data_IF_224375440220
#
_entry.id   IF_224375440220
#
_cell.length_a   1.000
_cell.length_b   1.000
_cell.length_c   1.000
_cell.angle_alpha   90.00
_cell.angle_beta   90.00
_cell.angle_gamma   90.00
#
_symmetry.space_group_name_H-M   'P 1'
#
loop_
_entity.id
_entity.type
_entity.pdbx_description
1 polymer ?
#
# COMPACT_ATOMS: atom_id res chain seq x y z
N UNK A 1 24.47 -47.95 -2.80
CA UNK A 1 23.94 -47.05 -3.45
C UNK A 1 22.39 -46.12 -2.79
N UNK A 2 23.01 -44.76 -2.61
CA UNK A 2 22.02 -43.92 -1.43
C UNK A 2 20.88 -43.84 -2.13
N UNK A 3 19.41 -44.23 -1.45
CA UNK A 3 18.45 -43.59 -1.10
C UNK A 3 17.54 -43.10 -0.07
N UNK A 4 17.54 -42.42 0.70
CA UNK A 4 17.26 -41.65 1.78
C UNK A 4 15.67 -41.02 1.62
N UNK A 5 14.77 -42.04 2.37
CA UNK A 5 13.03 -41.51 2.40
C UNK A 5 13.52 -40.57 3.43
N UNK A 6 12.71 -39.29 3.37
CA UNK A 6 12.66 -38.09 4.21
C UNK A 6 10.87 -38.47 5.10
N UNK A 7 11.46 -38.58 6.21
CA UNK A 7 10.09 -39.07 7.14
C UNK A 7 8.86 -37.91 6.75
N UNK A 8 7.51 -38.45 7.33
CA UNK A 8 6.51 -37.86 7.71
C UNK A 8 6.37 -36.65 8.50
N UNK A 9 6.22 -35.65 8.37
CA UNK A 9 6.15 -35.12 9.34
C UNK A 9 4.22 -33.89 9.18
N UNK A 10 3.48 -33.68 10.33
CA UNK A 10 2.02 -33.70 9.98
C UNK A 10 1.48 -32.13 9.63
N UNK A 11 0.69 -32.56 8.50
CA UNK A 11 -0.67 -31.53 8.31
C UNK A 11 -0.82 -30.25 10.10
N UNK A 12 -0.42 -29.29 9.76
CA UNK A 12 -0.96 -28.42 10.84
C UNK A 12 -2.14 -27.26 10.00
N UNK A 13 -3.14 -27.33 10.66
CA UNK A 13 -4.44 -26.43 10.19
C UNK A 13 -4.20 -25.65 11.29
N UNK A 14 -4.25 -24.38 10.98
CA UNK A 14 -4.79 -23.31 12.00
C UNK A 14 -5.76 -22.07 10.52
N UNK A 15 -6.65 -22.17 11.07
CA UNK A 15 -7.78 -21.60 11.62
C UNK A 15 -7.69 -20.57 11.82
N UNK A 16 -8.59 -20.02 11.06
CA UNK A 16 -9.37 -18.59 11.51
C UNK A 16 -9.30 -18.18 12.66
N UNK A 17 -8.48 -16.63 12.96
CA UNK A 17 -8.41 -16.16 14.36
C UNK A 17 -9.41 -14.68 14.26
N UNK A 18 -10.23 -14.58 14.52
CA UNK A 18 -11.58 -13.90 15.21
C UNK A 18 -10.77 -13.46 16.46
N UNK A 19 -10.51 -12.36 17.10
CA UNK A 19 -10.58 -12.11 18.04
C UNK A 19 -11.69 -11.35 18.78
N UNK A 20 -12.48 -11.68 19.29
CA UNK A 20 -13.77 -11.14 20.13
C UNK A 20 -12.86 -10.65 21.86
N UNK A 21 -12.69 -9.39 21.46
CA UNK A 21 -12.28 -8.68 23.20
C UNK A 21 -13.65 -8.29 23.79
N UNK A 22 -14.32 -9.16 24.83
CA UNK A 22 -15.19 -8.39 25.81
C UNK A 22 -14.82 -7.22 26.19
N UNK A 23 -15.58 -6.39 26.13
CA UNK A 23 -15.48 -4.89 27.30
C UNK A 23 -16.01 -5.11 28.57
N UNK A 24 -15.20 -5.27 29.39
CA UNK A 24 -15.61 -5.06 30.72
C UNK A 24 -15.35 -3.71 31.02
N UNK A 25 -16.11 -2.45 31.45
CA UNK A 25 -16.00 -1.34 32.22
C UNK A 25 -16.11 -1.22 33.52
N UNK A 26 -15.08 -1.20 34.26
CA UNK A 26 -15.19 -0.96 35.55
C UNK A 26 -14.49 0.58 35.97
N UNK A 27 -15.70 1.61 36.12
CA UNK A 27 -14.95 2.70 36.36
C UNK A 27 -15.18 3.11 38.01
N UNK A 28 -13.75 3.94 38.78
CA UNK A 28 -13.73 4.44 39.95
C UNK A 28 -12.37 4.68 40.21
N UNK A 29 -12.31 5.88 40.64
CA UNK A 29 -12.90 7.64 41.07
C UNK A 29 -12.16 8.42 41.11
N UNK A 30 -12.45 9.96 40.39
CA UNK A 30 -12.03 10.99 41.18
C UNK A 30 -12.43 11.25 42.90
N UNK A 31 -11.51 12.17 43.26
CA UNK A 31 -11.69 12.07 44.81
C UNK A 31 -10.86 13.58 45.25
N UNK A 32 -11.54 14.79 45.38
CA UNK A 32 -10.76 15.65 45.70
C UNK A 32 -10.59 16.42 47.43
N UNK A 33 -10.27 16.89 47.18
CA UNK A 33 -9.41 17.42 48.90
C UNK A 33 -8.09 17.24 49.56
N UNK A 34 -7.39 17.82 50.24
CA UNK A 34 -7.58 19.17 50.49
C UNK A 34 -6.22 20.04 51.46
N UNK A 35 -6.35 21.12 51.44
CA UNK A 35 -5.42 22.08 52.49
C UNK A 35 -3.94 22.59 51.82
N UNK A 36 -3.91 23.45 51.54
CA UNK A 36 -3.23 24.44 53.27
C UNK A 36 -3.23 26.14 52.41
N UNK A 37 -4.19 26.72 53.48
CA UNK A 37 -3.81 27.70 54.10
C UNK A 37 -2.77 28.60 54.18
N UNK A 38 -2.08 29.78 54.27
CA UNK A 38 -2.11 30.63 54.54
C UNK A 38 -0.47 31.14 55.00
N UNK A 39 -0.20 32.37 53.78
CA UNK A 39 0.54 33.46 54.67
C UNK A 39 0.51 34.75 54.29
N UNK A 40 0.16 35.76 55.00
CA UNK A 40 -0.70 37.07 54.45
C UNK A 40 0.27 38.37 55.06
N UNK A 41 -0.13 39.24 54.26
CA UNK A 41 0.40 40.43 53.79
C UNK A 41 2.03 41.03 53.93
N UNK A 42 2.33 42.56 53.54
CA UNK A 42 1.85 43.75 53.44
C UNK A 42 2.59 44.31 52.14
N UNK A 43 1.62 45.21 51.22
CA UNK A 43 2.29 46.01 50.47
C UNK A 43 1.50 47.14 49.75
N UNK A 44 0.86 48.07 49.77
CA UNK A 44 -0.01 49.05 49.42
C UNK A 44 1.39 49.94 48.36
N UNK A 45 1.07 50.29 46.76
CA UNK A 45 1.55 51.17 46.30
C UNK A 45 0.57 51.18 44.76
N UNK A 46 -0.10 52.76 44.81
CA UNK A 46 -0.46 52.96 44.05
C UNK A 46 0.19 53.39 42.55
N UNK A 47 -0.22 53.51 41.48
CA UNK A 47 -0.04 54.47 40.53
C UNK A 47 -0.26 54.05 39.06
N UNK A 48 -1.53 54.44 38.32
CA UNK A 48 -1.07 53.71 36.98
C UNK A 48 -0.50 53.63 36.13
N UNK A 49 0.94 53.06 35.77
CA UNK A 49 1.86 53.61 34.78
C UNK A 49 2.22 51.84 34.34
N UNK A 50 1.21 50.83 34.36
CA UNK A 50 1.87 49.71 33.84
C UNK A 50 1.16 49.09 32.71
N UNK A 51 -0.18 49.42 31.91
CA UNK A 51 -1.21 49.18 31.22
C UNK A 51 -0.35 49.95 30.22
N UNK A 52 0.62 50.21 29.68
CA UNK A 52 1.32 50.64 28.26
C UNK A 52 2.30 49.36 28.01
N UNK A 53 2.69 48.44 28.95
CA UNK A 53 3.25 47.22 28.69
C UNK A 53 2.56 46.02 28.70
N UNK A 54 1.28 45.97 28.39
CA UNK A 54 0.57 45.31 27.96
C UNK A 54 0.18 45.14 26.41
N UNK A 55 0.42 46.27 25.65
CA UNK A 55 0.20 46.14 24.41
C UNK A 55 1.08 46.31 23.74
N UNK A 56 2.47 46.02 23.94
CA UNK A 56 3.84 45.95 23.34
C UNK A 56 3.99 44.22 23.01
N UNK A 57 3.10 43.85 24.11
CA UNK A 57 3.70 42.26 24.42
C UNK A 57 2.60 41.16 23.23
N UNK A 58 2.11 41.96 22.94
CA UNK A 58 1.12 40.90 22.08
C UNK A 58 1.56 39.92 20.80
N UNK A 59 2.81 40.54 20.28
CA UNK A 59 3.73 40.70 18.52
C UNK A 59 4.34 39.41 18.39
N UNK A 60 4.98 38.87 19.78
CA UNK A 60 5.75 37.68 19.78
C UNK A 60 5.80 36.55 19.75
N UNK A 61 4.50 36.05 20.05
CA UNK A 61 4.07 34.74 20.34
C UNK A 61 3.59 33.75 18.81
N UNK A 62 3.81 34.62 17.88
CA UNK A 62 3.68 33.82 16.24
C UNK A 62 5.20 33.38 15.85
N UNK A 63 5.85 32.99 16.55
CA UNK A 63 7.37 31.93 16.13
C UNK A 63 7.44 30.56 16.14
N UNK A 64 6.53 30.73 14.81
CA UNK A 64 7.00 29.74 13.97
C UNK A 64 7.27 28.06 14.66
N UNK A 65 6.08 27.47 15.25
CA UNK A 65 6.60 26.11 15.29
C UNK A 65 5.93 25.66 14.00
N UNK A 66 7.39 25.24 12.84
CA UNK A 66 6.79 23.93 11.82
C UNK A 66 6.42 22.99 12.34
N UNK A 67 5.35 22.49 12.67
CA UNK A 67 4.86 21.61 12.93
C UNK A 67 4.85 20.75 11.61
N UNK A 68 6.23 19.90 11.69
CA UNK A 68 6.13 18.80 10.65
C UNK A 68 5.23 17.82 10.92
N UNK A 69 4.26 18.06 9.63
CA UNK A 69 3.04 17.07 9.28
C UNK A 69 3.12 16.18 9.28
N UNK A 70 3.58 15.41 10.41
CA UNK A 70 3.90 13.86 10.39
C UNK A 70 2.49 13.30 10.74
N UNK A 71 2.06 12.28 10.35
CA UNK A 71 0.68 11.98 10.70
C UNK A 71 0.51 11.33 12.63
N UNK A 72 -0.22 11.40 12.57
CA UNK A 72 -0.79 11.31 14.29
C UNK A 72 -0.34 9.97 14.65
N UNK A 73 -0.35 8.78 13.71
CA UNK A 73 0.08 7.72 14.08
C UNK A 73 1.80 7.22 13.49
N UNK A 74 2.63 8.20 12.97
CA UNK A 74 3.87 8.16 12.39
C UNK A 74 4.16 9.23 14.13
N UNK A 75 3.39 9.70 14.51
CA UNK A 75 4.16 10.38 15.80
C UNK A 75 4.27 9.71 17.22
N UNK A 76 2.87 8.96 17.03
CA UNK A 76 2.77 7.72 17.99
C UNK A 76 3.90 6.50 17.61
N UNK A 77 3.93 6.24 16.31
CA UNK A 77 5.20 5.59 16.46
C UNK A 77 6.84 6.18 17.02
N UNK A 78 6.87 7.49 16.59
CA UNK A 78 8.35 8.03 17.34
C UNK A 78 8.28 7.96 18.57
N UNK A 79 6.82 8.49 18.96
CA UNK A 79 7.40 9.27 20.50
C UNK A 79 6.79 8.47 21.35
N UNK A 80 5.98 7.55 21.48
CA UNK A 80 5.14 6.82 22.43
C UNK A 80 6.07 6.55 23.36
N UNK A 81 6.02 6.36 24.59
CA UNK A 81 6.70 5.79 25.16
C UNK A 81 6.49 4.20 25.73
N UNK A 82 5.22 4.14 25.48
CA UNK A 82 4.92 2.65 25.28
C UNK A 82 5.55 2.04 24.17
N UNK A 83 6.07 0.58 24.65
CA UNK A 83 6.04 -0.32 23.42
C UNK A 83 5.12 -0.39 22.59
N UNK A 84 3.96 -1.06 23.04
CA UNK A 84 2.88 -1.55 22.84
C UNK A 84 2.37 -0.70 21.68
N UNK A 85 2.16 0.65 22.20
CA UNK A 85 1.30 1.80 21.59
C UNK A 85 2.21 1.83 20.44
N UNK A 86 3.82 2.06 20.30
CA UNK A 86 4.79 2.14 19.23
C UNK A 86 4.84 0.94 18.25
N UNK A 87 4.55 -0.21 18.31
CA UNK A 87 3.86 -1.58 17.45
C UNK A 87 2.89 -1.74 17.38
N UNK A 88 1.84 -1.05 17.71
CA UNK A 88 0.12 -1.14 17.33
C UNK A 88 0.45 0.35 16.40
N UNK A 89 1.03 1.12 16.56
CA UNK A 89 0.87 2.28 15.20
C UNK A 89 1.92 1.70 14.18
N UNK A 90 3.05 1.47 14.62
CA UNK A 90 3.89 0.62 13.18
C UNK A 90 2.78 -0.26 12.45
N UNK A 91 1.98 -1.23 13.06
CA UNK A 91 1.00 -1.95 12.19
C UNK A 91 -0.12 -1.23 11.74
N UNK A 92 -0.37 -0.14 12.32
CA UNK A 92 -1.54 0.73 12.31
C UNK A 92 -1.29 1.78 10.43
N UNK A 93 0.22 1.77 9.93
CA UNK A 93 0.57 2.49 9.46
C UNK A 93 0.17 1.57 7.89
N UNK A 94 0.38 0.54 7.85
CA UNK A 94 -0.14 -0.73 6.82
C UNK A 94 -1.22 -0.39 6.06
N UNK A 95 -2.46 0.20 7.32
CA UNK A 95 -3.91 0.39 6.89
C UNK A 95 -4.08 1.68 7.02
N UNK A 96 -3.74 2.38 7.19
CA UNK A 96 -3.59 3.94 6.91
C UNK A 96 -2.51 4.65 5.90
N UNK A 97 -2.34 4.47 4.99
CA UNK A 97 -0.63 4.89 3.97
C UNK A 97 -0.54 6.22 4.56
N UNK A 98 0.47 6.59 4.98
CA UNK A 98 1.00 8.11 4.94
C UNK A 98 2.39 8.17 4.09
N UNK A 99 2.50 9.47 3.61
CA UNK A 99 3.77 9.28 2.81
C UNK A 99 5.15 9.04 3.26
N UNK A 100 4.86 9.80 4.97
CA UNK A 100 6.48 9.24 5.78
C UNK A 100 6.35 7.99 6.41
N UNK A 101 5.28 7.06 6.23
CA UNK A 101 5.40 5.88 7.06
C UNK A 101 6.03 4.94 6.58
N UNK A 102 6.86 4.64 5.38
CA UNK A 102 8.36 3.69 4.84
C UNK A 102 9.45 4.60 5.97
N UNK A 103 9.84 5.79 5.84
CA UNK A 103 10.44 6.39 6.36
C UNK A 103 10.60 6.02 7.90
N UNK A 104 9.56 6.20 8.43
CA UNK A 104 9.20 6.20 9.89
C UNK A 104 9.31 4.78 10.50
N UNK A 105 9.11 3.90 9.06
CA UNK A 105 9.23 2.28 9.86
C UNK A 105 10.39 1.17 9.39
N UNK A 106 11.21 2.22 8.66
CA UNK A 106 12.53 1.61 8.44
C UNK A 106 13.13 2.47 9.76
N UNK A 107 12.98 3.19 10.42
CA UNK A 107 13.99 4.36 11.82
C UNK A 107 13.18 3.07 12.58
N UNK A 108 11.70 2.57 12.72
CA UNK A 108 11.42 1.71 13.65
C UNK A 108 12.12 0.22 13.61
N UNK A 109 12.50 -0.44 12.93
CA UNK A 109 13.87 -1.48 12.82
C UNK A 109 14.76 -1.34 13.96
N UNK A 110 15.32 0.05 14.07
CA UNK A 110 16.37 0.43 15.10
C UNK A 110 15.31 0.44 16.43
N UNK A 111 14.42 0.30 16.99
CA UNK A 111 13.60 0.85 18.02
C UNK A 111 14.23 -0.37 18.72
N UNK A 112 14.24 -0.03 20.91
CA UNK A 112 14.98 -0.87 21.77
C UNK A 112 14.09 -1.57 21.61
N UNK A 113 12.32 -1.89 21.60
CA UNK A 113 11.44 -3.02 21.71
C UNK A 113 11.39 -3.67 20.70
N UNK A 114 12.11 -4.97 20.83
CA UNK A 114 11.62 -6.44 20.09
C UNK A 114 10.37 -6.42 19.52
N UNK A 115 9.18 -5.81 20.05
CA UNK A 115 7.80 -6.20 19.42
C UNK A 115 7.80 -4.51 18.65
N UNK A 116 8.28 -3.63 18.71
CA UNK A 116 8.17 -2.38 17.41
C UNK A 116 9.36 -2.88 16.32
N UNK A 117 9.85 -3.44 16.73
CA UNK A 117 11.16 -4.06 15.46
C UNK A 117 10.82 -4.73 14.64
N UNK A 118 9.78 -5.96 15.30
CA UNK A 118 8.94 -7.01 14.43
C UNK A 118 8.00 -6.83 14.06
N UNK A 119 7.05 -5.87 14.63
CA UNK A 119 5.68 -4.59 13.91
C UNK A 119 6.71 -4.33 12.64
N UNK A 120 7.96 -3.47 12.77
CA UNK A 120 7.97 -2.30 11.89
C UNK A 120 8.39 -3.24 10.47
N UNK A 121 9.18 -4.30 10.75
CA UNK A 121 9.34 -5.93 9.60
C UNK A 121 7.96 -6.23 8.78
N UNK A 122 7.01 -6.45 9.46
CA UNK A 122 5.85 -7.04 9.34
C UNK A 122 5.28 -6.46 8.22
N UNK A 123 5.07 -4.62 9.14
CA UNK A 123 4.53 -3.57 7.98
C UNK A 123 4.91 -3.33 6.96
N UNK A 124 6.45 -3.45 6.86
CA UNK A 124 6.80 -2.84 5.64
C UNK A 124 6.96 -4.14 4.60
N UNK A 125 6.47 -5.20 4.64
CA UNK A 125 6.55 -6.28 3.90
C UNK A 125 5.06 -6.29 3.54
N UNK A 126 3.95 -5.72 4.52
CA UNK A 126 2.56 -5.56 3.74
C UNK A 126 2.50 -4.28 2.98
N UNK A 127 3.33 -3.15 3.35
CA UNK A 127 3.25 -1.89 2.05
C UNK A 127 4.06 -2.22 1.20
N UNK A 128 4.71 -3.49 0.84
CA UNK A 128 5.42 -3.89 -0.54
C UNK A 128 6.52 -2.80 -1.12
N UNK A 129 7.11 -2.28 0.07
CA UNK A 129 7.92 -1.26 -0.24
C UNK A 129 9.26 -2.15 -0.35
N UNK A 130 9.92 -2.10 -1.03
CA UNK A 130 11.11 -3.10 -2.17
C UNK A 130 12.57 -1.85 -1.48
N UNK A 131 12.18 -0.98 -1.45
CA UNK A 131 13.70 0.24 -0.91
C UNK A 131 13.62 0.18 0.57
N UNK A 132 12.90 -0.78 1.50
CA UNK A 132 13.49 -1.23 2.76
C UNK A 132 14.24 -2.76 2.73
N UNK A 133 14.35 -3.30 1.88
CA UNK A 133 15.21 -4.89 1.27
C UNK A 133 16.35 -4.14 2.14
N UNK A 134 17.09 -3.19 1.80
CA UNK A 134 18.45 -2.85 2.52
C UNK A 134 18.56 -2.50 4.07
N UNK A 135 17.22 -2.15 4.38
CA UNK A 135 17.36 -1.60 6.08
C UNK A 135 17.27 -2.87 6.75
N UNK A 136 16.09 -3.82 6.31
CA UNK A 136 16.19 -5.25 6.41
C UNK A 136 16.60 -6.01 6.84
N UNK A 137 18.02 -6.49 5.30
CA UNK A 137 19.45 -7.36 5.37
C UNK A 137 20.15 -6.64 6.77
N UNK A 138 20.05 -4.96 6.93
CA UNK A 138 21.10 -4.89 7.83
C UNK A 138 20.73 -4.95 9.12
N UNK A 139 19.33 -5.40 9.85
CA UNK A 139 18.97 -5.70 10.71
C UNK A 139 18.88 -7.62 10.74
N UNK A 140 19.50 -8.42 9.71
CA UNK A 140 18.56 -9.30 9.85
C UNK A 140 19.53 -10.17 11.06
N UNK A 141 20.43 -9.47 11.73
CA UNK A 141 21.20 -10.58 12.71
C UNK A 141 20.60 -9.74 14.28
N UNK A 142 19.32 -9.44 14.22
CA UNK A 142 18.72 -9.51 15.10
C UNK A 142 19.29 -10.19 16.44
N UNK A 143 18.76 -9.52 18.06
CA UNK A 143 19.46 -10.57 19.17
C UNK A 143 17.80 -11.27 19.25
N UNK A 144 16.71 -10.49 19.00
CA UNK A 144 15.66 -11.29 19.47
C UNK A 144 15.45 -11.89 18.04
N UNK A 145 14.87 -13.42 18.65
CA UNK A 145 14.42 -14.62 17.49
C UNK A 145 13.29 -14.11 16.68
N UNK A 146 12.00 -13.40 17.54
CA UNK A 146 11.40 -13.12 16.83
C UNK A 146 11.05 -12.07 15.92
N UNK A 147 12.16 -11.52 16.03
CA UNK A 147 12.18 -10.20 14.89
C UNK A 147 13.44 -10.79 14.42
N UNK A 148 14.06 -11.77 14.32
CA UNK A 148 14.72 -12.50 13.09
C UNK A 148 13.95 -13.21 12.15
N UNK A 149 12.60 -13.93 12.44
CA UNK A 149 11.93 -14.62 12.03
C UNK A 149 10.96 -13.72 11.09
N UNK A 150 10.46 -12.59 11.75
CA UNK A 150 9.78 -11.35 11.21
C UNK A 150 10.39 -11.04 9.64
N UNK A 151 11.76 -10.52 10.08
CA UNK A 151 13.02 -9.84 8.80
C UNK A 151 12.99 -10.68 8.21
N UNK A 152 13.08 -12.62 8.51
CA UNK A 152 13.16 -13.26 7.36
C UNK A 152 12.19 -13.58 6.62
N UNK A 153 11.02 -13.64 7.27
CA UNK A 153 9.72 -13.63 6.39
C UNK A 153 9.27 -12.09 5.59
N UNK A 154 9.95 -10.63 6.14
CA UNK A 154 9.68 -9.60 5.56
C UNK A 154 10.39 -9.83 4.11
N UNK A 155 12.33 -10.23 4.05
CA UNK A 155 13.19 -10.09 3.36
C UNK A 155 12.22 -11.46 2.45
N UNK A 156 11.51 -12.66 2.64
CA UNK A 156 11.10 -13.51 1.77
C UNK A 156 9.93 -12.77 1.27
N UNK A 157 8.76 -12.20 1.21
CA UNK A 157 7.98 -11.60 0.73
C UNK A 157 8.30 -10.33 -0.12
N UNK A 158 9.65 -9.75 0.20
CA UNK A 158 9.70 -8.86 -0.83
C UNK A 158 11.04 -9.09 -1.91
N UNK A 159 11.52 -10.19 -1.64
CA UNK A 159 12.56 -10.96 -2.51
C UNK A 159 12.08 -11.98 -3.11
N UNK A 160 11.11 -12.96 -2.34
CA UNK A 160 10.16 -14.31 -3.32
C UNK A 160 9.61 -13.82 -3.87
N UNK A 161 10.02 -14.26 -5.23
CA UNK A 161 8.33 -14.05 -6.46
C UNK A 161 7.25 -14.58 -6.07
N UNK A 162 6.27 -14.21 -5.28
CA UNK A 162 4.84 -14.81 -5.36
C UNK A 162 4.70 -14.17 -6.80
N UNK A 163 4.41 -14.84 -7.46
CA UNK A 163 3.78 -14.32 -8.67
C UNK A 163 3.57 -12.93 -8.64
N UNK A 164 5.02 -12.10 -8.75
CA UNK A 164 5.23 -10.55 -9.29
C UNK A 164 6.64 -10.72 -9.98
N UNK A 165 6.29 -11.37 -10.95
CA UNK A 165 7.44 -11.24 -12.31
C UNK A 165 8.74 -11.49 -11.63
N UNK A 166 9.83 -11.84 -12.59
CA UNK A 166 11.25 -11.75 -12.93
C UNK A 166 10.99 -10.36 -12.98
N UNK A 167 12.01 -9.37 -12.20
CA UNK A 167 12.18 -7.94 -12.23
C UNK A 167 13.06 -8.21 -13.42
N UNK A 168 12.87 -8.02 -14.55
CA UNK A 168 13.38 -7.68 -15.74
C UNK A 168 13.66 -5.88 -14.97
N UNK A 169 14.56 -4.78 -15.06
CA UNK A 169 14.16 -3.82 -14.48
C UNK A 169 13.31 -3.30 -15.79
N UNK A 170 12.23 -2.77 -15.77
CA UNK A 170 11.45 -1.88 -15.86
C UNK A 170 12.23 -0.76 -16.44
N UNK A 171 12.78 0.11 -17.20
CA UNK A 171 13.32 0.86 -17.73
C UNK A 171 12.88 1.86 -16.70
N UNK A 172 13.74 2.83 -15.63
CA UNK A 172 12.90 3.64 -14.66
C UNK A 172 12.15 4.69 -16.06
N UNK A 173 11.00 4.62 -15.53
CA UNK A 173 10.15 5.02 -16.38
C UNK A 173 10.49 6.55 -16.49
N UNK A 174 10.70 7.14 -17.40
CA UNK A 174 11.31 8.48 -17.25
C UNK A 174 9.76 9.17 -16.85
N UNK A 175 9.93 9.88 -15.26
CA UNK A 175 8.46 10.19 -15.33
C UNK A 175 8.14 11.73 -15.51
N UNK A 176 9.22 12.46 -16.25
CA UNK A 176 9.16 14.06 -16.34
C UNK A 176 8.44 13.87 -18.16
N UNK A 177 8.21 12.98 -18.61
CA UNK A 177 7.45 12.66 -20.12
C UNK A 177 6.08 12.54 -19.79
N UNK A 178 5.64 11.72 -18.55
CA UNK A 178 4.11 11.75 -18.41
C UNK A 178 3.38 12.51 -18.08
N UNK A 179 2.44 11.97 -18.42
CA UNK A 179 0.95 12.93 -18.35
C UNK A 179 0.17 12.39 -17.31
N UNK A 180 -0.34 10.81 -16.84
CA UNK A 180 -1.34 10.13 -16.83
C UNK A 180 -0.31 8.64 -16.12
N UNK A 181 -0.58 8.89 -14.48
CA UNK A 181 -0.12 7.85 -13.90
C UNK A 181 -0.77 6.40 -13.29
N UNK A 182 -0.74 5.46 -13.32
CA UNK A 182 -1.96 4.56 -13.65
C UNK A 182 -1.57 3.82 -12.88
N UNK A 183 -2.10 3.31 -11.38
CA UNK A 183 -1.62 2.59 -10.57
C UNK A 183 -2.89 1.04 -10.76
N UNK A 184 -2.29 0.12 -10.88
CA UNK A 184 -2.95 -1.21 -10.84
C UNK A 184 -3.35 -1.26 -9.81
N UNK A 185 -4.74 -1.61 -9.60
CA UNK A 185 -5.66 -1.31 -8.27
C UNK A 185 -6.06 -3.06 -7.99
N UNK A 186 -7.58 -2.89 -7.54
CA UNK A 186 -8.46 -4.59 -7.31
C UNK A 186 -8.44 -5.37 -9.34
N UNK A 187 -7.83 -6.19 -9.49
CA UNK A 187 -7.19 -6.65 -10.75
C UNK A 187 -7.60 -8.25 -10.50
N UNK A 188 -8.78 -9.26 -10.69
CA UNK A 188 -9.37 -10.28 -9.88
C UNK A 188 -9.68 -10.42 -11.67
N UNK A 189 -9.94 -12.14 -11.27
CA UNK A 189 -11.07 -13.36 -12.15
C UNK A 189 -12.26 -12.59 -11.56
N UNK A 190 -13.03 -11.96 -11.60
CA UNK A 190 -14.93 -12.17 -11.40
C UNK A 190 -15.73 -13.42 -11.64
N UNK A 191 -15.09 -14.53 -12.28
CA UNK A 191 -16.33 -15.23 -12.20
C UNK A 191 -15.86 -16.83 -11.79
N UNK A 192 -14.55 -17.07 -11.46
CA UNK A 192 -13.93 -18.28 -10.40
C UNK A 192 -13.01 -17.83 -9.43
N UNK A 193 -12.74 -16.43 -9.21
CA UNK A 193 -11.57 -16.29 -8.51
C UNK A 193 -10.21 -17.11 -8.35
N UNK A 194 -10.30 -17.37 -9.67
CA UNK A 194 -8.98 -18.12 -10.15
C UNK A 194 -7.31 -17.13 -10.13
N UNK A 195 -6.70 -17.26 -9.09
CA UNK A 195 -5.72 -16.46 -8.79
C UNK A 195 -4.67 -16.55 -10.04
N UNK A 196 -4.62 -17.48 -10.79
CA UNK A 196 -3.55 -17.32 -11.94
C UNK A 196 -3.67 -16.85 -12.84
N UNK A 197 -5.19 -16.62 -13.16
CA UNK A 197 -5.82 -15.52 -14.34
C UNK A 197 -6.23 -14.45 -13.36
N UNK A 198 -6.08 -13.91 -12.36
CA UNK A 198 -5.79 -12.43 -11.96
C UNK A 198 -4.17 -12.34 -12.43
N UNK A 199 -3.05 -13.24 -12.29
CA UNK A 199 -1.96 -12.68 -12.41
C UNK A 199 -1.51 -12.67 -13.97
N UNK A 200 -2.10 -13.23 -14.47
CA UNK A 200 -2.55 -13.26 -16.31
C UNK A 200 -3.05 -11.94 -16.44
N UNK A 201 -4.05 -11.35 -15.81
CA UNK A 201 -4.64 -10.08 -16.36
C UNK A 201 -3.83 -9.06 -15.71
N UNK A 202 -3.23 -8.90 -14.64
CA UNK A 202 -2.15 -7.87 -13.91
C UNK A 202 -1.21 -8.25 -15.14
N UNK A 203 -0.19 -9.24 -15.42
CA UNK A 203 0.33 -9.17 -16.63
C UNK A 203 0.28 -8.49 -17.47
N UNK A 204 -1.34 -8.80 -18.62
CA UNK A 204 -1.81 -8.37 -19.48
C UNK A 204 -1.59 -7.08 -19.05
N UNK A 205 -2.14 -6.13 -18.10
CA UNK A 205 -2.25 -4.74 -17.94
C UNK A 205 -1.29 -4.00 -18.12
N UNK A 206 -0.19 -5.09 -17.29
CA UNK A 206 1.39 -4.11 -17.22
C UNK A 206 1.73 -4.09 -18.68
N UNK A 207 1.87 -4.92 -19.85
CA UNK A 207 2.29 -5.13 -20.86
C UNK A 207 1.84 -3.91 -21.54
N UNK A 208 0.45 -3.94 -21.83
CA UNK A 208 -0.24 -2.97 -22.75
C UNK A 208 -0.11 -1.66 -22.23
N UNK A 209 0.29 -1.36 -20.88
CA UNK A 209 0.37 -0.07 -20.66
C UNK A 209 1.92 0.60 -20.71
N UNK A 210 2.90 -0.86 -20.34
CA UNK A 210 4.22 -0.11 -20.79
C UNK A 210 4.95 0.32 -21.94
N UNK A 211 4.48 -0.21 -22.87
CA UNK A 211 4.37 0.50 -24.25
C UNK A 211 3.78 1.89 -24.63
N UNK A 212 3.27 2.66 -23.96
CA UNK A 212 2.74 3.91 -24.01
C UNK A 212 3.63 5.17 -23.50
N UNK A 213 3.80 6.06 -24.30
CA UNK A 213 5.20 7.08 -24.00
C UNK A 213 4.34 8.26 -22.73
N UNK A 214 2.59 8.41 -22.76
CA UNK A 214 1.88 9.33 -22.12
C UNK A 214 1.67 8.88 -20.54
N UNK A 215 1.49 7.39 -20.34
CA UNK A 215 1.10 6.69 -19.52
C UNK A 215 1.98 5.83 -18.44
N UNK A 216 2.12 5.98 -17.66
CA UNK A 216 3.26 5.41 -16.92
C UNK A 216 2.22 4.09 -15.74
N UNK A 217 2.56 3.37 -15.61
CA UNK A 217 2.58 1.89 -14.95
C UNK A 217 3.22 2.32 -13.47
N UNK A 218 2.92 2.86 -12.20
CA UNK A 218 3.66 3.05 -11.12
C UNK A 218 3.08 1.84 -9.71
N UNK A 219 3.81 0.82 -9.42
CA UNK A 219 2.98 0.01 -8.60
C UNK A 219 3.10 0.72 -7.00
N UNK A 220 4.16 1.88 -6.91
CA UNK A 220 4.48 2.13 -5.16
C UNK A 220 4.70 3.46 -5.02
N UNK A 221 5.75 4.09 -4.16
CA UNK A 221 5.47 4.81 -3.53
C UNK A 221 6.12 5.99 -4.28
N UNK A 222 5.62 6.93 -5.33
CA UNK A 222 6.10 7.93 -6.21
C UNK A 222 7.01 8.47 -5.63
N UNK A 223 8.17 9.22 -6.09
CA UNK A 223 9.45 9.75 -6.05
C UNK A 223 9.09 11.23 -6.08
N UNK A 224 9.63 12.13 -4.87
CA UNK A 224 9.18 13.69 -4.84
C UNK A 224 8.72 14.61 -6.28
N UNK A 225 9.75 14.47 -7.32
CA UNK A 225 9.71 14.82 -7.98
C UNK A 225 8.07 14.86 -9.17
N UNK A 226 7.73 13.61 -8.59
CA UNK A 226 6.40 12.95 -8.92
C UNK A 226 5.37 13.37 -8.81
N UNK A 227 5.54 13.31 -6.82
CA UNK A 227 4.74 13.62 -5.78
C UNK A 227 4.39 15.75 -6.47
N UNK A 228 5.62 15.81 -6.71
CA UNK A 228 5.73 17.50 -6.76
C UNK A 228 4.48 17.77 -7.97
N UNK A 229 4.54 17.02 -9.08
CA UNK A 229 3.83 17.64 -10.08
C UNK A 229 2.68 17.01 -10.04
N UNK A 230 1.92 16.01 -9.07
CA UNK A 230 0.48 15.72 -8.68
C UNK A 230 -0.18 17.04 -8.12
N UNK A 231 0.54 17.68 -7.11
CA UNK A 231 0.83 18.71 -5.93
C UNK A 231 0.02 19.74 -7.38
N UNK A 232 1.10 20.07 -8.52
CA UNK A 232 0.69 21.08 -9.26
C UNK A 232 0.02 20.61 -10.34
N UNK A 233 -0.76 19.82 -10.50
CA UNK A 233 -1.73 19.18 -11.70
C UNK A 233 -1.25 18.65 -12.88
N UNK A 234 0.19 18.98 -12.87
CA UNK A 234 0.74 18.68 -14.15
C UNK A 234 0.80 17.42 -14.73
N UNK A 235 0.87 16.19 -13.44
CA UNK A 235 0.65 14.70 -13.24
C UNK A 235 -1.07 14.29 -13.06
N UNK A 236 -1.29 13.74 -13.35
CA UNK A 236 -3.01 12.97 -12.64
C UNK A 236 -2.80 11.77 -12.52
N UNK A 237 -3.48 11.27 -11.78
CA UNK A 237 -2.97 9.68 -11.32
C UNK A 237 -4.54 9.08 -10.98
N UNK A 238 -4.67 7.94 -11.47
CA UNK A 238 -5.39 7.11 -11.71
C UNK A 238 -5.63 5.51 -11.07
N UNK A 239 -6.51 5.18 -10.57
CA UNK A 239 -6.39 3.82 -10.95
C UNK A 239 -7.18 2.61 -11.52
N UNK A 240 -6.81 1.77 -12.17
CA UNK A 240 -7.05 0.88 -12.96
C UNK A 240 -7.96 -0.39 -12.17
N UNK A 241 -8.86 -0.54 -11.39
CA UNK A 241 -9.87 -1.77 -11.10
C UNK A 241 -10.85 -2.28 -12.02
N UNK A 242 -10.69 -3.52 -11.68
CA UNK A 242 -11.59 -4.62 -12.50
C UNK A 242 -11.58 -5.93 -12.51
N UNK A 243 -11.47 -6.58 -13.80
CA UNK A 243 -11.28 -7.77 -13.97
C UNK A 243 -12.09 -8.74 -15.18
N UNK A 244 -11.41 -9.63 -15.10
CA UNK A 244 -12.25 -10.73 -15.86
C UNK A 244 -13.26 -11.35 -15.53
N UNK A 245 -14.20 -10.77 -16.50
CA UNK A 245 -15.86 -11.01 -16.14
C UNK A 245 -16.28 -12.50 -17.12
N UNK A 246 -15.73 -12.85 -18.05
CA UNK A 246 -16.05 -13.95 -18.59
C UNK A 246 -14.88 -14.66 -19.07
N UNK A 247 -14.24 -16.37 -19.18
CA UNK A 247 -13.82 -17.30 -20.38
C UNK A 247 -14.48 -17.96 -20.75
N UNK A 248 -15.58 -17.80 -21.38
CA UNK A 248 -16.53 -19.42 -21.62
C UNK A 248 -15.79 -19.82 -23.38
N UNK A 249 -16.15 -20.99 -23.60
CA UNK A 249 -16.02 -21.95 -24.89
C UNK A 249 -17.69 -20.98 -25.64
N UNK A 250 -17.23 -20.94 -26.79
CA UNK A 250 -18.56 -20.63 -27.37
C UNK A 250 -18.18 -20.99 -28.69
N UNK A 251 -19.46 -21.84 -29.10
CA UNK A 251 -19.56 -22.73 -30.32
C UNK A 251 -19.11 -21.91 -31.56
N UNK A 252 -18.42 -22.09 -32.72
CA UNK A 252 -18.61 -21.47 -33.89
C UNK A 252 -18.71 -21.98 -35.53
N UNK A 253 -18.61 -21.56 -36.46
CA UNK A 253 -18.60 -22.27 -37.66
C UNK A 253 -17.18 -22.93 -37.63
N UNK A 254 -16.48 -23.94 -37.21
CA UNK A 254 -14.99 -24.53 -37.67
C UNK A 254 -15.05 -24.92 -36.32
N UNK A 255 -15.42 -24.99 -35.32
CA UNK A 255 -14.94 -25.41 -34.04
C UNK A 255 -15.46 -24.69 -32.78
N UNK A 256 -14.58 -25.16 -31.65
CA UNK A 256 -14.93 -24.80 -30.30
C UNK A 256 -13.83 -23.42 -30.61
N UNK A 257 -14.26 -22.08 -29.66
CA UNK A 257 -13.74 -20.81 -29.40
C UNK A 257 -13.69 -20.72 -28.11
N UNK A 258 -12.26 -19.54 -27.86
CA UNK A 258 -12.27 -19.30 -26.57
C UNK A 258 -12.70 -18.08 -26.45
N UNK A 259 -13.92 -17.07 -25.64
CA UNK A 259 -14.04 -15.99 -25.76
C UNK A 259 -13.22 -15.34 -24.37
N UNK A 260 -13.14 -13.96 -23.71
CA UNK A 260 -12.73 -13.76 -22.91
C UNK A 260 -13.38 -12.11 -22.99
N UNK A 261 -13.76 -11.52 -21.71
CA UNK A 261 -14.41 -10.42 -21.53
C UNK A 261 -13.89 -9.81 -20.62
N UNK A 262 -13.17 -8.50 -20.81
CA UNK A 262 -12.77 -7.58 -19.67
C UNK A 262 -13.37 -6.49 -19.43
N UNK A 263 -13.89 -5.76 -18.21
CA UNK A 263 -14.21 -4.93 -17.31
C UNK A 263 -12.86 -4.37 -16.64
N UNK A 264 -12.62 -3.10 -17.22
CA UNK A 264 -11.50 -2.24 -15.97
C UNK A 264 -12.33 -0.99 -15.83
N UNK A 265 -12.22 -0.72 -14.79
CA UNK A 265 -12.96 0.90 -14.40
C UNK A 265 -11.90 1.71 -13.93
N UNK A 266 -11.95 2.93 -14.46
CA UNK A 266 -10.72 3.89 -13.95
C UNK A 266 -11.57 4.89 -13.10
N UNK A 267 -10.32 4.91 -11.60
CA UNK A 267 -10.68 5.69 -10.58
C UNK A 267 -9.91 6.81 -10.65
N UNK A 268 -10.72 7.87 -10.98
CA UNK A 268 -9.46 9.23 -10.74
C UNK A 268 -8.83 9.43 -9.11
N UNK A 269 -7.82 9.24 -8.26
CA UNK A 269 -6.94 9.78 -7.18
C UNK A 269 -6.58 11.06 -7.23
N UNK A 270 -6.74 11.37 -5.95
CA UNK A 270 -7.24 11.13 -4.36
C UNK A 270 -8.64 11.05 -4.44
N UNK A 271 -9.48 11.58 -5.48
CA UNK A 271 -11.05 11.90 -5.25
C UNK A 271 -11.87 10.36 -5.12
N UNK A 272 -11.13 9.29 -5.48
CA UNK A 272 -12.02 8.31 -5.90
C UNK A 272 -12.65 8.16 -6.65
N UNK A 273 -13.06 9.24 -7.69
CA UNK A 273 -14.15 9.16 -8.18
C UNK A 273 -13.75 8.53 -9.58
N UNK A 274 -15.30 7.76 -9.98
CA UNK A 274 -15.83 6.99 -11.06
C UNK A 274 -15.35 7.91 -12.13
N UNK A 275 -14.05 8.04 -13.05
CA UNK A 275 -13.75 8.48 -14.70
C UNK A 275 -14.70 8.32 -15.49
N UNK A 276 -14.34 6.74 -15.63
CA UNK A 276 -15.12 5.78 -16.94
C UNK A 276 -14.89 4.26 -16.71
N UNK A 277 -15.33 3.48 -17.12
CA UNK A 277 -15.11 2.15 -17.45
C UNK A 277 -15.19 1.76 -19.08
N UNK A 278 -13.91 0.58 -19.07
CA UNK A 278 -13.36 0.36 -20.55
C UNK A 278 -13.98 -1.37 -20.63
N UNK A 279 -14.20 -1.41 -21.62
CA UNK A 279 -14.32 -3.13 -21.85
C UNK A 279 -14.06 -3.48 -23.11
N UNK A 280 -13.02 -4.58 -22.72
CA UNK A 280 -12.30 -5.33 -24.05
C UNK A 280 -12.99 -7.03 -24.53
N UNK A 281 -13.17 -7.69 -25.07
CA UNK A 281 -13.47 -8.71 -25.57
C UNK A 281 -12.41 -9.23 -26.74
N UNK A 282 -11.96 -10.81 -26.87
CA UNK A 282 -10.99 -11.25 -27.51
C UNK A 282 -11.97 -12.57 -27.66
N UNK A 283 -11.48 -13.14 -28.47
CA UNK A 283 -11.99 -14.69 -29.29
C UNK A 283 -10.77 -15.13 -30.48
N UNK A 284 -10.72 -16.27 -29.44
CA UNK A 284 -9.44 -17.19 -30.42
C UNK A 284 -10.35 -18.93 -30.46
N UNK A 285 -9.40 -19.56 -31.69
CA UNK A 285 -9.77 -21.04 -31.41
C UNK A 285 -9.84 -21.67 -30.34
N UNK A 286 -10.00 -22.21 -29.51
CA UNK A 286 -10.30 -23.31 -28.75
C UNK A 286 -9.04 -24.34 -28.58
N UNK A 287 -8.38 -24.23 -27.87
CA UNK A 287 -7.17 -25.44 -28.18
C UNK A 287 -7.37 -26.97 -27.61
N UNK A 288 -6.81 -27.65 -29.24
CA UNK A 288 -7.22 -29.20 -29.38
C UNK A 288 -5.58 -29.06 -28.46
N UNK A 289 -5.42 -29.80 -27.33
CA UNK A 289 -4.44 -30.59 -26.76
C UNK A 289 -4.52 -30.10 -25.29
N UNK A 290 -3.20 -30.67 -24.94
CA UNK A 290 -3.15 -30.77 -23.30
C UNK A 290 -2.66 -29.44 -22.69
N UNK A 291 -2.82 -29.33 -21.36
CA UNK A 291 -3.60 -28.42 -19.89
C UNK A 291 -2.36 -27.69 -20.09
N UNK A 292 -1.27 -27.50 -20.72
CA UNK A 292 -0.22 -26.30 -21.44
C UNK A 292 -0.44 -25.43 -22.16
N UNK A 293 -1.10 -26.30 -23.32
CA UNK A 293 -1.43 -26.16 -25.09
C UNK A 293 -3.02 -24.81 -24.56
N UNK A 294 -3.42 -24.92 -23.35
CA UNK A 294 -4.98 -24.60 -22.71
C UNK A 294 -4.08 -22.91 -22.37
N UNK A 295 -3.28 -23.29 -21.21
CA UNK A 295 -2.58 -21.86 -20.78
C UNK A 295 -2.00 -21.16 -21.27
N UNK A 296 -1.51 -22.04 -22.64
CA UNK A 296 -0.69 -20.84 -23.38
C UNK A 296 -1.99 -20.15 -24.21
N UNK A 297 -2.90 -20.37 -24.40
CA UNK A 297 -4.48 -19.65 -25.60
C UNK A 297 -5.03 -19.22 -24.53
N UNK A 298 -5.00 -19.51 -23.54
CA UNK A 298 -5.56 -18.83 -22.67
C UNK A 298 -5.13 -17.55 -21.77
N UNK A 299 -3.52 -17.43 -21.66
CA UNK A 299 -2.98 -16.22 -21.70
C UNK A 299 -2.91 -15.20 -22.66
N UNK A 300 -2.96 -15.59 -24.07
CA UNK A 300 -2.95 -14.90 -25.87
C UNK A 300 -4.12 -14.16 -25.38
N UNK A 301 -5.45 -14.96 -24.94
CA UNK A 301 -6.91 -14.67 -25.17
C UNK A 301 -6.84 -13.51 -24.04
N UNK A 302 -6.37 -13.52 -23.18
CA UNK A 302 -6.86 -12.16 -21.91
C UNK A 302 -5.65 -11.60 -22.39
N UNK A 303 -4.39 -11.12 -23.08
CA UNK A 303 -3.61 -10.50 -23.24
C UNK A 303 -4.63 -9.42 -24.41
N UNK A 304 -4.84 -9.98 -25.37
CA UNK A 304 -5.69 -9.24 -26.75
C UNK A 304 -7.13 -8.86 -25.51
N UNK A 305 -7.84 -9.17 -24.93
CA UNK A 305 -9.11 -8.72 -24.40
C UNK A 305 -8.79 -7.21 -23.75
N UNK A 306 -7.71 -7.87 -23.12
CA UNK A 306 -6.79 -6.30 -22.16
C UNK A 306 -6.44 -5.21 -23.63
N UNK A 307 -5.57 -5.34 -24.61
CA UNK A 307 -5.02 -4.35 -25.32
C UNK A 307 -6.40 -4.28 -26.29
N UNK A 308 -7.76 -4.76 -26.40
CA UNK A 308 -8.82 -3.92 -26.80
C UNK A 308 -9.18 -3.22 -26.02
N UNK A 309 -9.56 -3.83 -24.47
CA UNK A 309 -10.33 -2.73 -23.38
C UNK A 309 -9.09 -1.20 -23.56
N UNK A 310 -7.70 -1.31 -23.73
CA UNK A 310 -7.17 -0.42 -23.20
C UNK A 310 -6.70 0.53 -24.62
N UNK A 311 -7.20 -0.16 -25.67
CA UNK A 311 -6.80 0.47 -27.37
C UNK A 311 -7.35 2.27 -26.99
N UNK A 312 -8.07 2.81 -26.52
CA UNK A 312 -8.30 4.14 -26.23
C UNK A 312 -8.13 4.52 -25.22
N UNK A 313 -6.99 3.92 -24.33
CA UNK A 313 -7.20 4.66 -22.96
C UNK A 313 -6.94 6.07 -22.69
N UNK A 314 -5.82 5.98 -23.49
CA UNK A 314 -4.85 7.69 -23.38
C UNK A 314 -6.01 8.63 -23.92
N UNK A 315 -7.10 8.42 -25.11
CA UNK A 315 -7.61 9.02 -25.58
C UNK A 315 -9.04 9.63 -25.00
N UNK A 316 -9.32 8.55 -23.70
CA UNK A 316 -10.09 9.10 -22.65
C UNK A 316 -9.76 9.79 -21.25
N UNK A 317 -8.51 9.28 -21.04
CA UNK A 317 -7.51 9.93 -20.29
C UNK A 317 -7.59 11.68 -20.36
N UNK A 318 -7.64 11.70 -21.67
CA UNK A 318 -6.77 13.09 -22.14
C UNK A 318 -8.56 14.02 -21.89
N UNK A 319 -9.45 12.95 -21.97
CA UNK A 319 -10.65 13.64 -22.39
C UNK A 319 -11.80 14.11 -21.25
N UNK A 320 -11.05 13.35 -19.60
CA UNK A 320 -11.25 13.76 -18.92
C UNK A 320 -10.84 15.14 -17.50
N UNK A 321 -11.87 15.41 -16.93
CA UNK A 321 -11.49 17.34 -17.00
C UNK A 321 -10.71 17.17 -15.70
#
# INVERSE_FOLDING_TARGET
MLDIEPAVLPRVVFADIRYHLRLDPSPVSLGSHSSMEGFMRRGVCSAPALFAALLLAASGAQAQRAVETDSPVVQMLRRSPDARTRAQAALTLARIPSPDAPAALRAALGDRAAVVRAAAAVTLADLNDSDSIASLRAHARDPDANVRDAIERALGRLETPSSSARFDPVQPVDLTRVRYLVRPGELADRERSDEARGELLRAAVRSALSNRGTVALHPGVLPASAQRRLRSGSLRQFSLDGGLQAVRRVPAPGGERLRAEVSLVIVAEPQHAIVGMVTGAASLPAPMGDAQAQRRVEASLIASAVQAALRDVESYLAQTP
#
